data_IF_875803724544
#
_entry.id   IF_875803724544
#
_cell.length_a   1.000
_cell.length_b   1.000
_cell.length_c   1.000
_cell.angle_alpha   90.00
_cell.angle_beta   90.00
_cell.angle_gamma   90.00
#
_symmetry.space_group_name_H-M   'P 1'
#
loop_
_entity.id
_entity.type
_entity.pdbx_description
1 polymer ?
#
# COMPACT_ATOMS: atom_id res chain seq x y z
N UNK A 1 -6.39 -8.04 -13.53
CA UNK A 1 -5.21 -6.13 -13.52
C UNK A 1 -4.26 -6.16 -13.89
N UNK A 2 -3.56 -5.51 -14.87
CA UNK A 2 -2.51 -5.23 -15.69
C UNK A 2 -1.05 -5.37 -14.66
N UNK A 3 -0.53 -5.85 -15.22
CA UNK A 3 0.67 -6.15 -14.64
C UNK A 3 1.56 -4.89 -14.82
N UNK A 4 1.30 -4.19 -15.81
CA UNK A 4 1.44 -2.51 -15.78
C UNK A 4 1.49 -1.55 -14.53
N UNK A 5 0.06 -1.79 -13.81
CA UNK A 5 -0.39 -0.97 -13.05
C UNK A 5 0.49 -1.10 -11.88
N UNK A 6 0.81 -2.67 -11.33
CA UNK A 6 1.49 -3.14 -10.09
C UNK A 6 2.95 -2.84 -10.25
N UNK A 7 3.59 -2.52 -11.69
CA UNK A 7 5.42 -2.35 -12.04
C UNK A 7 5.25 -0.76 -11.82
N UNK A 8 3.99 0.47 -12.08
CA UNK A 8 3.94 1.54 -11.65
C UNK A 8 3.53 2.16 -10.01
N UNK A 9 3.02 1.13 -9.38
CA UNK A 9 2.78 1.43 -7.99
C UNK A 9 4.23 0.88 -7.11
N UNK A 10 4.90 -0.20 -7.80
CA UNK A 10 6.28 -0.66 -7.17
C UNK A 10 7.02 0.37 -7.69
N UNK A 11 7.25 1.06 -8.74
CA UNK A 11 8.13 2.43 -9.00
C UNK A 11 7.83 3.96 -8.10
N UNK A 12 6.85 4.38 -7.97
CA UNK A 12 5.98 5.02 -7.24
C UNK A 12 6.05 5.04 -5.55
N UNK A 13 6.14 3.78 -5.15
CA UNK A 13 6.31 3.34 -3.43
C UNK A 13 7.88 3.44 -3.37
N UNK A 14 8.91 3.49 -4.46
CA UNK A 14 10.14 3.63 -4.31
C UNK A 14 10.67 4.99 -4.12
N UNK A 15 10.00 5.64 -5.19
CA UNK A 15 10.64 7.29 -4.79
C UNK A 15 9.59 7.36 -3.46
N UNK A 16 8.57 7.58 -3.01
CA UNK A 16 8.08 7.66 -1.96
C UNK A 16 9.14 7.62 -0.49
N UNK A 17 9.45 6.78 -0.82
CA UNK A 17 9.80 5.81 0.27
C UNK A 17 11.40 6.59 0.69
N UNK A 18 11.81 6.68 -0.54
CA UNK A 18 13.33 7.63 -0.99
C UNK A 18 13.35 9.10 -0.32
N UNK A 19 12.57 9.54 -0.42
CA UNK A 19 11.85 11.32 -0.01
C UNK A 19 11.73 11.02 1.40
N UNK A 20 10.58 9.92 1.98
CA UNK A 20 10.89 9.95 3.52
C UNK A 20 11.81 9.81 4.42
N UNK A 21 12.83 8.61 3.75
CA UNK A 21 14.04 8.22 4.10
C UNK A 21 15.55 9.25 4.06
N UNK A 22 14.96 10.24 3.23
CA UNK A 22 16.08 11.25 3.00
C UNK A 22 15.67 12.68 4.08
N UNK A 23 14.51 12.62 4.50
CA UNK A 23 13.79 13.42 5.40
C UNK A 23 13.87 13.12 6.94
N UNK A 24 14.19 11.87 7.41
CA UNK A 24 14.50 10.96 8.46
C UNK A 24 16.02 10.82 8.77
N UNK A 25 16.54 10.51 7.82
CA UNK A 25 17.94 9.37 8.10
C UNK A 25 19.02 10.52 7.39
N UNK A 26 19.96 10.64 8.08
CA UNK A 26 21.22 11.67 7.85
C UNK A 26 22.20 10.25 7.15
N UNK A 27 22.32 9.27 7.77
CA UNK A 27 23.37 7.71 7.15
C UNK A 27 22.58 7.17 6.15
N UNK A 28 23.16 6.87 5.19
CA UNK A 28 22.86 6.24 3.82
C UNK A 28 22.37 4.71 4.53
N UNK A 29 23.31 4.57 5.21
CA UNK A 29 23.01 2.71 6.06
C UNK A 29 21.16 2.68 6.15
N UNK A 30 20.82 3.73 7.09
CA UNK A 30 20.11 3.45 7.71
C UNK A 30 18.68 4.08 6.57
N UNK A 31 18.64 4.89 5.50
CA UNK A 31 18.22 4.99 4.33
C UNK A 31 18.04 3.90 3.72
N UNK A 32 19.40 3.14 3.50
CA UNK A 32 18.93 1.72 2.66
C UNK A 32 18.18 0.33 3.55
N UNK A 33 18.22 0.51 4.77
CA UNK A 33 18.07 -0.68 5.47
C UNK A 33 15.79 -0.03 5.57
N UNK A 34 15.58 1.24 5.64
CA UNK A 34 14.48 1.43 5.90
C UNK A 34 13.99 0.98 4.33
N UNK A 35 14.40 2.10 3.45
CA UNK A 35 13.37 1.07 2.00
C UNK A 35 13.58 -0.54 2.25
N UNK A 36 14.79 -0.93 1.77
CA UNK A 36 14.62 -2.54 1.85
C UNK A 36 13.37 -3.04 2.29
N UNK A 37 13.42 -2.76 4.07
CA UNK A 37 12.26 -3.10 4.77
C UNK A 37 10.92 -3.00 4.24
N UNK A 38 10.44 -1.50 4.10
CA UNK A 38 9.25 -1.43 2.89
C UNK A 38 8.93 -1.44 1.69
N UNK A 39 10.02 -1.67 0.82
CA UNK A 39 9.56 -1.55 -0.74
C UNK A 39 9.65 -3.00 -1.23
N UNK A 40 8.71 -3.57 -0.84
CA UNK A 40 8.50 -5.13 -1.47
C UNK A 40 7.48 -5.30 -2.35
N UNK A 41 7.66 -6.21 -2.94
CA UNK A 41 6.49 -6.09 -4.35
C UNK A 41 5.27 -6.26 -3.48
N UNK A 42 5.03 -7.17 -2.20
CA UNK A 42 3.56 -7.33 -2.45
C UNK A 42 2.69 -5.96 -1.69
N UNK A 43 3.20 -5.17 -1.67
CA UNK A 43 2.45 -3.99 -1.62
C UNK A 43 2.08 -3.01 -2.63
N UNK A 44 2.22 -3.36 -3.77
CA UNK A 44 1.93 -3.16 -5.37
C UNK A 44 0.89 -3.86 -5.75
N UNK A 45 0.32 -4.95 -4.88
CA UNK A 45 -0.68 -5.85 -5.68
C UNK A 45 -2.14 -5.02 -5.36
N UNK A 46 -2.93 -4.59 -5.44
CA UNK A 46 -3.84 -4.07 -5.49
C UNK A 46 -4.87 -5.21 -5.05
N UNK A 47 -5.27 -5.75 -3.80
CA UNK A 47 -6.67 -6.41 -3.89
C UNK A 47 -7.93 -5.85 -4.77
N UNK A 48 -8.45 -6.86 -5.91
CA UNK A 48 -9.67 -6.63 -6.05
C UNK A 48 -10.39 -6.84 -4.45
N UNK A 49 -11.33 -5.51 -4.36
CA UNK A 49 -12.56 -5.25 -3.88
C UNK A 49 -13.59 -5.84 -4.19
N UNK A 50 -13.65 -7.20 -4.09
CA UNK A 50 -15.23 -7.61 -4.13
C UNK A 50 -16.17 -6.31 -3.69
N UNK A 51 -17.17 -6.17 -4.48
CA UNK A 51 -17.94 -5.61 -4.00
C UNK A 51 -19.37 -6.90 -3.59
N UNK A 52 -18.63 -7.29 -2.08
CA UNK A 52 -19.90 -8.25 -1.56
C UNK A 52 -20.58 -7.23 -0.37
N UNK A 53 -21.72 -7.40 -1.80
CA UNK A 53 -22.97 -6.87 -1.13
C UNK A 53 -23.56 -8.01 -0.38
N UNK A 54 -22.42 -8.68 0.68
CA UNK A 54 -22.88 -9.41 1.50
C UNK A 54 -24.13 -8.96 2.07
N UNK A 55 -25.46 -9.87 2.20
CA UNK A 55 -26.78 -9.02 3.71
C UNK A 55 -26.08 -9.12 4.43
N UNK A 56 -24.79 -9.65 5.11
CA UNK A 56 -23.78 -9.64 6.54
C UNK A 56 -23.56 -8.14 6.50
N UNK A 57 -22.86 -7.40 5.47
CA UNK A 57 -22.51 -6.45 5.70
C UNK A 57 -23.59 -5.14 5.64
N UNK A 58 -24.72 -5.19 5.06
CA UNK A 58 -25.73 -4.55 4.65
C UNK A 58 -26.81 -4.45 6.54
N UNK A 59 -26.47 -5.72 6.73
CA UNK A 59 -26.88 -5.81 8.83
C UNK A 59 -26.61 -5.35 9.50
N UNK A 60 -25.03 -4.97 9.11
CA UNK A 60 -24.05 -4.19 9.79
C UNK A 60 -24.61 -2.45 9.73
N UNK A 61 -24.23 -2.17 8.55
CA UNK A 61 -25.02 -0.49 8.09
C UNK A 61 -26.06 -0.26 8.60
N UNK A 62 -27.38 -1.16 8.63
CA UNK A 62 -28.36 -0.38 9.34
C UNK A 62 -28.62 -0.71 10.44
N UNK A 63 -27.52 -1.53 11.14
CA UNK A 63 -27.59 -1.54 12.89
C UNK A 63 -27.09 -0.28 13.46
N UNK A 64 -25.89 0.57 12.97
CA UNK A 64 -25.30 1.53 12.57
C UNK A 64 -25.96 2.72 12.08
N UNK A 65 -26.68 2.75 11.34
CA UNK A 65 -27.54 3.82 10.98
C UNK A 65 -29.32 3.92 11.90
N UNK A 66 -29.28 2.94 12.98
CA UNK A 66 -29.91 2.92 13.83
C UNK A 66 -30.03 3.60 15.34
#
# INVERSE_FOLDING_TARGET
>A
MSDFVKQLIYLQNLEFLKRISDDQFKIEEEKANFIQKYHKKNFSYLHEVKRDTSERDQKRFDKLMR
#
